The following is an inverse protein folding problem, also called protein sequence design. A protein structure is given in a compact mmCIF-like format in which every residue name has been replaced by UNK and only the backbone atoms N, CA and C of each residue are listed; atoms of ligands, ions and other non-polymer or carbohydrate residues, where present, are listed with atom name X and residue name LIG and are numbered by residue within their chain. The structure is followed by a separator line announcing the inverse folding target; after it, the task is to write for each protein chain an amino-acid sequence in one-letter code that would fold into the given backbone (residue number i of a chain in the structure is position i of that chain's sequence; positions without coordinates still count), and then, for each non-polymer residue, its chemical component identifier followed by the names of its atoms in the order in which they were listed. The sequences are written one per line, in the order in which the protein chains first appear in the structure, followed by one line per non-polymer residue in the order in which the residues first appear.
data_IF_577350454661
#
_entry.id   IF_577350454661
#
_cell.length_a   1.000
_cell.length_b   1.000
_cell.length_c   1.000
_cell.angle_alpha   90.00
_cell.angle_beta   90.00
_cell.angle_gamma   90.00
#
_symmetry.space_group_name_H-M   'P 1'
#
loop_
_entity.id
_entity.type
_entity.pdbx_description
1 polymer ?
#
# COMPACT_ATOMS: atom_id res chain seq x y z
N UNK A 1 8.42 32.41 -11.52
CA UNK A 1 7.94 32.41 -10.32
C UNK A 1 6.64 31.43 -9.97
N UNK A 2 6.43 30.35 -9.48
CA UNK A 2 5.49 29.75 -9.11
C UNK A 2 4.31 30.42 -8.36
N UNK A 3 3.28 30.64 -9.46
CA UNK A 3 1.90 31.60 -8.87
C UNK A 3 1.11 31.00 -8.15
N UNK A 4 1.05 29.46 -7.71
CA UNK A 4 0.11 28.63 -6.77
C UNK A 4 0.35 28.80 -5.30
N UNK A 5 -0.18 29.71 -4.48
CA UNK A 5 -0.19 29.72 -3.58
C UNK A 5 -0.96 28.15 -3.12
N UNK A 6 -0.55 27.27 -2.58
CA UNK A 6 -0.37 25.62 -2.49
C UNK A 6 -1.52 25.30 -1.69
N UNK A 7 -2.81 25.15 -2.70
CA UNK A 7 -4.03 24.86 -1.90
C UNK A 7 -3.47 23.54 -0.52
N UNK A 8 -4.66 23.43 0.57
CA UNK A 8 -4.56 22.38 1.38
C UNK A 8 -4.56 21.47 1.36
N UNK A 9 -5.58 20.93 0.09
CA UNK A 9 -6.69 20.58 -0.20
C UNK A 9 -5.17 19.33 -1.23
N UNK A 10 -5.59 17.99 -0.94
CA UNK A 10 -4.67 17.17 -1.95
C UNK A 10 -4.95 17.68 -2.98
N UNK A 11 -4.06 17.52 -3.91
CA UNK A 11 -3.98 17.69 -5.27
C UNK A 11 -4.45 16.97 -6.30
N UNK A 12 -4.46 15.73 -5.92
CA UNK A 12 -4.89 14.25 -6.71
C UNK A 12 -6.24 13.76 -6.61
N UNK A 13 -6.94 14.29 -5.22
CA UNK A 13 -8.16 14.56 -4.94
C UNK A 13 -9.27 15.82 -5.17
N UNK A 14 -8.74 16.98 -4.71
CA UNK A 14 -9.22 18.27 -4.81
C UNK A 14 -10.23 18.48 -3.51
N UNK A 15 -10.69 17.19 -2.94
CA UNK A 15 -11.60 17.23 -1.46
C UNK A 15 -11.62 17.45 -0.38
N UNK A 16 -10.28 16.86 0.47
CA UNK A 16 -10.22 17.03 1.90
C UNK A 16 -8.58 17.99 1.73
N UNK A 17 -8.46 17.76 3.31
CA UNK A 17 -6.72 18.45 3.11
C UNK A 17 -5.81 17.41 3.26
N UNK A 18 -4.65 17.35 2.74
CA UNK A 18 -3.67 16.34 2.49
C UNK A 18 -2.55 16.61 3.78
N UNK A 19 -3.18 15.72 4.85
CA UNK A 19 -2.28 15.01 5.66
C UNK A 19 -1.84 13.87 5.23
N UNK A 20 -0.80 13.38 6.84
CA UNK A 20 0.14 12.23 6.27
C UNK A 20 -0.98 10.74 6.45
N UNK A 21 -2.21 10.94 6.94
CA UNK A 21 -3.17 10.15 6.68
C UNK A 21 -3.31 9.86 5.23
N UNK A 22 -4.64 11.20 4.94
CA UNK A 22 -4.82 11.24 3.58
C UNK A 22 -3.85 10.99 2.48
N UNK A 23 -2.54 11.13 2.35
CA UNK A 23 -1.51 11.61 1.91
C UNK A 23 -1.32 9.87 1.29
N UNK A 24 -0.92 9.40 2.80
CA UNK A 24 -0.23 7.83 2.02
C UNK A 24 -2.02 7.05 1.97
N UNK A 25 -2.91 6.98 2.68
CA UNK A 25 -3.73 5.79 2.61
C UNK A 25 -5.42 6.10 2.62
N UNK A 26 -5.91 7.50 2.78
CA UNK A 26 -6.52 8.45 2.63
C UNK A 26 -7.51 9.26 1.83
N UNK A 27 -6.89 8.99 0.53
CA UNK A 27 -7.15 9.42 -0.50
C UNK A 27 -8.19 8.23 -1.21
N UNK A 28 -8.94 8.66 -1.47
CA UNK A 28 -10.29 8.04 -1.79
C UNK A 28 -9.21 7.46 -3.93
N UNK A 29 -9.14 8.29 -4.43
CA UNK A 29 -7.85 7.96 -5.44
C UNK A 29 -6.27 7.04 -5.26
N UNK A 30 -5.86 7.29 -4.56
CA UNK A 30 -5.23 6.66 -3.87
C UNK A 30 -5.45 5.16 -3.84
N UNK A 31 -6.60 5.33 -3.05
CA UNK A 31 -7.03 3.58 -2.32
C UNK A 31 -7.00 2.75 -3.31
N UNK A 32 -7.16 2.70 -4.69
CA UNK A 32 -6.78 1.51 -5.86
C UNK A 32 -5.76 1.29 -5.83
N UNK A 33 -4.50 1.75 -5.55
CA UNK A 33 -2.95 1.41 -5.31
C UNK A 33 -2.88 0.22 -4.28
N UNK A 34 -3.66 0.69 -3.30
CA UNK A 34 -3.27 0.53 -2.33
C UNK A 34 -4.37 -1.02 -2.07
N UNK A 35 -5.32 -1.37 -2.53
CA UNK A 35 -6.24 -2.50 -2.68
C UNK A 35 -5.50 -3.20 -3.70
N UNK A 36 -4.75 -3.08 -5.14
CA UNK A 36 -4.12 -3.63 -5.90
C UNK A 36 -3.01 -4.13 -5.25
N UNK A 37 -2.28 -3.67 -4.43
CA UNK A 37 -1.08 -3.46 -3.72
C UNK A 37 -1.17 -5.07 -2.51
N UNK A 38 -2.73 -4.74 -2.02
CA UNK A 38 -2.90 -5.87 -0.79
C UNK A 38 -3.24 -7.08 -2.00
N UNK A 39 -4.05 -6.94 -2.66
CA UNK A 39 -4.35 -7.98 -3.53
C UNK A 39 -3.26 -8.90 -4.31
N UNK A 40 -2.45 -7.83 -4.87
CA UNK A 40 -0.94 -8.78 -5.42
C UNK A 40 -0.05 -9.58 -4.02
N UNK A 41 -0.43 -9.07 -3.29
CA UNK A 41 0.94 -9.92 -1.88
C UNK A 41 -0.33 -10.78 -1.39
N UNK A 42 -1.72 -10.85 -1.44
CA UNK A 42 -2.65 -11.76 -0.72
C UNK A 42 -3.09 -11.72 0.44
N UNK A 43 -3.00 -10.14 0.76
CA UNK A 43 -3.26 -9.74 2.38
C UNK A 43 -4.41 -9.24 2.88
N UNK A 44 -5.83 -9.79 2.26
CA UNK A 44 -6.84 -9.14 2.26
C UNK A 44 -7.29 -8.79 3.59
N UNK A 45 -7.53 -10.67 4.23
CA UNK A 45 -7.40 -10.86 5.52
C UNK A 45 -6.68 -9.98 6.64
N UNK A 46 -5.10 -9.85 6.16
CA UNK A 46 -4.34 -9.00 6.98
C UNK A 46 -4.69 -7.13 7.36
N UNK A 47 -4.90 -7.20 5.84
CA UNK A 47 -5.18 -5.40 5.41
C UNK A 47 -6.32 -5.07 5.38
N UNK A 48 -7.59 -5.67 5.62
CA UNK A 48 -9.24 -5.17 5.00
C UNK A 48 -9.70 -3.64 4.78
N UNK A 49 -8.45 -2.62 5.25
CA UNK A 49 -9.02 -1.53 5.28
C UNK A 49 -7.75 -0.67 5.38
N UNK A 50 -8.37 0.91 4.75
CA UNK A 50 -6.84 1.36 4.79
C UNK A 50 -6.34 2.22 6.44
N UNK A 51 -7.42 1.99 7.13
CA UNK A 51 -6.99 2.00 8.69
C UNK A 51 -6.21 1.23 8.75
N UNK A 52 -6.13 -0.26 8.51
CA UNK A 52 -4.99 -1.26 8.91
C UNK A 52 -4.16 -1.21 7.97
N UNK A 53 -3.83 -0.42 6.98
CA UNK A 53 -2.92 -0.62 6.03
C UNK A 53 -1.59 0.81 6.94
N UNK A 54 -2.64 1.70 7.52
CA UNK A 54 -2.05 2.78 7.93
C UNK A 54 -1.71 2.30 9.12
N UNK A 55 -2.20 1.56 10.23
CA UNK A 55 -1.74 0.91 11.50
C UNK A 55 -0.40 0.20 11.35
N UNK A 56 -0.56 -0.67 10.43
CA UNK A 56 0.14 -1.42 9.83
C UNK A 56 1.98 -0.75 9.32
N UNK A 57 1.71 0.23 8.41
CA UNK A 57 2.60 1.48 8.09
C UNK A 57 3.48 2.31 9.22
N UNK A 58 2.74 2.44 10.43
CA UNK A 58 3.01 3.22 11.22
C UNK A 58 3.43 2.50 12.70
N UNK A 59 3.08 1.63 13.18
CA UNK A 59 3.63 1.01 14.46
C UNK A 59 3.67 -0.88 13.68
N UNK A 60 3.96 -1.16 12.80
CA UNK A 60 4.38 -2.69 12.11
C UNK A 60 3.24 -3.42 13.02
N UNK A 61 1.87 -3.42 13.09
CA UNK A 61 1.20 -4.24 13.88
C UNK A 61 -0.06 -4.47 12.97
N UNK A 62 -0.77 -5.06 13.33
CA UNK A 62 -2.08 -5.73 12.71
C UNK A 62 -3.24 -5.64 13.84
N UNK A 63 -4.30 -5.04 13.04
CA UNK A 63 -5.73 -5.49 13.86
C UNK A 63 -5.60 -4.76 15.02
N UNK A 64 -6.55 -4.99 16.00
CA UNK A 64 -6.46 -4.51 17.71
C UNK A 64 -5.70 -4.79 18.54
N UNK A 65 -5.40 -6.44 18.19
CA UNK A 65 -4.41 -7.05 19.32
C UNK A 65 -2.97 -6.87 18.98
N UNK A 66 -2.68 -6.27 18.00
CA UNK A 66 -1.38 -5.20 17.64
C UNK A 66 -0.47 -6.45 17.22
N UNK A 67 -1.26 -7.78 16.50
CA UNK A 67 -0.26 -8.92 15.77
C UNK A 67 0.98 -8.19 15.11
N UNK A 68 2.28 -8.49 14.87
CA UNK A 68 3.40 -8.23 14.64
C UNK A 68 3.15 -8.84 13.25
N UNK A 69 3.47 -7.69 12.41
CA UNK A 69 3.76 -8.29 10.87
C UNK A 69 4.97 -8.74 10.74
N UNK A 70 4.54 -10.09 9.85
CA UNK A 70 6.15 -10.62 9.08
C UNK A 70 7.02 -9.44 8.26
N UNK A 71 8.52 -9.49 8.57
CA UNK A 71 9.51 -8.51 7.58
C UNK A 71 9.03 -8.75 7.03
N UNK A 72 8.97 -9.49 6.18
CA UNK A 72 8.61 -9.53 4.18
C UNK A 72 7.99 -8.55 3.83
N UNK A 73 6.52 -8.80 4.90
CA UNK A 73 5.42 -7.59 4.18
C UNK A 73 5.51 -6.77 4.82
N UNK A 74 6.14 -6.49 5.98
CA UNK A 74 6.50 -5.08 6.32
C UNK A 74 7.86 -4.25 5.04
N UNK A 75 8.32 -5.06 4.76
CA UNK A 75 9.26 -5.08 3.66
C UNK A 75 8.47 -3.59 2.37
N UNK A 76 7.96 -5.02 2.02
CA UNK A 76 6.68 -4.75 0.79
C UNK A 76 5.58 -3.52 1.09
N UNK A 77 5.45 -3.66 2.17
CA UNK A 77 4.58 -1.96 2.78
C UNK A 77 5.38 -1.15 2.66
N UNK A 78 6.73 -1.06 2.60
CA UNK A 78 7.48 0.05 2.78
C UNK A 78 7.75 0.42 0.97
N UNK A 79 8.05 -0.97 0.65
CA UNK A 79 8.65 -0.72 -1.03
C UNK A 79 6.84 0.16 -1.85
N UNK A 80 6.05 -0.97 -1.85
CA UNK A 80 4.67 -0.36 -1.94
C UNK A 80 4.70 1.39 -1.65
N UNK A 81 4.81 1.98 -0.40
CA UNK A 81 4.83 3.08 -0.08
C UNK A 81 6.07 3.99 -0.41
N UNK A 82 6.72 3.42 -0.98
CA UNK A 82 8.11 4.41 -1.98
C UNK A 82 7.97 4.48 -3.10
N UNK A 83 7.10 3.52 -3.66
CA UNK A 83 6.36 3.52 -5.19
C UNK A 83 5.42 4.67 -5.11
N UNK A 84 4.65 4.84 -4.33
CA UNK A 84 3.26 5.72 -4.02
C UNK A 84 4.16 7.41 -4.10
N UNK A 85 4.77 7.49 -2.99
CA UNK A 85 5.81 8.97 -2.40
C UNK A 85 5.96 9.37 -3.64
N UNK A 86 7.07 8.53 -4.64
CA UNK A 86 7.59 8.83 -6.20
C UNK A 86 6.53 9.06 -7.15
N UNK A 87 5.26 8.71 -6.96
CA UNK A 87 4.72 8.64 -8.08
C UNK A 87 3.89 9.35 -8.00
N UNK A 88 3.37 9.86 -6.63
CA UNK A 88 2.50 10.87 -6.03
C UNK A 88 3.58 12.24 -6.61
N UNK A 89 4.52 12.63 -6.24
CA UNK A 89 5.55 14.08 -6.30
C UNK A 89 5.22 14.03 -8.22
N UNK A 90 5.75 12.80 -8.50
CA UNK A 90 5.92 13.31 -10.08
C UNK A 90 4.54 13.74 -10.63
N UNK A 91 3.54 13.14 -10.46
CA UNK A 91 1.95 13.68 -10.93
C UNK A 91 1.56 15.06 -10.20
N UNK A 92 2.05 15.44 -9.07
CA UNK A 92 2.21 16.67 -8.63
C UNK A 92 2.94 17.76 -9.39
N UNK A 93 4.48 17.38 -9.51
CA UNK A 93 5.42 18.38 -10.02
C UNK A 93 5.21 18.87 -11.43
N UNK A 94 5.38 17.50 -12.38
CA UNK A 94 5.18 17.19 -13.59
C UNK A 94 3.70 17.26 -14.27
N UNK A 95 2.52 17.61 -13.47
CA UNK A 95 1.65 17.86 -14.03
C UNK A 95 0.53 16.44 -14.72
N UNK A 96 1.17 15.36 -14.36
CA UNK A 96 0.57 13.99 -15.00
C UNK A 96 -0.52 13.38 -14.20
N UNK A 97 -1.58 12.75 -14.85
CA UNK A 97 -2.62 12.26 -14.05
C UNK A 97 -2.17 11.22 -13.32
N UNK A 98 -2.75 11.06 -12.25
CA UNK A 98 -2.79 9.78 -11.29
C UNK A 98 -3.44 8.21 -11.84
N UNK A 99 -2.42 7.37 -12.52
CA UNK A 99 -3.42 5.81 -12.51
C UNK A 99 -2.27 5.20 -11.72
N UNK A 100 -3.43 4.81 -11.06
CA UNK A 100 -3.36 3.54 -9.85
C UNK A 100 -2.18 2.02 -10.69
N UNK A 101 -2.75 1.91 -12.23
CA UNK A 101 -2.11 0.66 -12.84
C UNK A 101 -0.80 1.26 -13.22
N UNK A 102 -0.35 2.41 -13.22
CA UNK A 102 0.72 2.93 -13.94
C UNK A 102 1.97 2.87 -12.31
N UNK A 103 1.44 3.42 -11.28
CA UNK A 103 1.93 3.05 -10.08
C UNK A 103 2.32 1.52 -9.47
N UNK A 104 1.27 0.54 -9.90
CA UNK A 104 1.58 -0.68 -9.79
C UNK A 104 2.83 -0.98 -10.44
N UNK A 105 3.18 -0.56 -12.04
CA UNK A 105 3.48 -0.93 -12.97
C UNK A 105 4.97 -0.69 -12.93
N UNK A 106 5.23 0.68 -11.67
CA UNK A 106 6.44 1.26 -11.35
C UNK A 106 7.29 0.11 -9.75
N UNK A 107 5.72 -0.19 -9.13
CA UNK A 107 6.25 -1.38 -7.85
C UNK A 107 6.98 -2.61 -9.29
N UNK A 108 6.03 -2.80 -9.81
CA UNK A 108 6.67 -4.53 -10.50
C UNK A 108 8.06 -4.23 -11.07
N UNK A 109 8.57 -2.77 -11.68
CA UNK A 109 9.38 -2.79 -11.97
C UNK A 109 10.90 -2.43 -10.79
N UNK A 110 10.10 -1.51 -10.29
CA UNK A 110 11.45 -1.02 -8.81
C UNK A 110 11.60 -2.19 -7.92
N UNK A 111 10.62 -2.86 -7.59
CA UNK A 111 10.65 -3.70 -6.71
C UNK A 111 10.22 -5.58 -7.24
N UNK A 112 9.90 -5.77 -8.36
CA UNK A 112 9.50 -7.11 -8.73
C UNK A 112 9.90 -8.44 -8.27
N UNK A 113 11.38 -8.41 -7.95
CA UNK A 113 11.84 -9.58 -7.01
C UNK A 113 11.36 -9.82 -5.98
N UNK A 114 11.12 -8.90 -5.39
CA UNK A 114 10.53 -8.88 -3.78
C UNK A 114 9.28 -8.79 -3.66
N UNK A 115 8.53 -8.39 -4.44
CA UNK A 115 6.66 -9.09 -4.92
C UNK A 115 6.37 -10.36 -5.05
N UNK A 116 7.43 -11.13 -5.92
CA UNK A 116 7.49 -12.09 -7.17
C UNK A 116 7.45 -13.28 -5.54
N UNK A 117 8.24 -13.27 -4.97
CA UNK A 117 8.94 -14.09 -3.76
C UNK A 117 8.09 -14.16 -2.63
N UNK A 118 7.01 -13.19 -1.90
CA UNK A 118 6.41 -12.69 -1.13
C UNK A 118 4.95 -13.44 -1.89
N UNK A 119 4.27 -13.64 -2.82
CA UNK A 119 3.02 -13.78 -3.57
C UNK A 119 3.47 -15.08 -3.60
N UNK A 120 4.56 -15.73 -3.96
CA UNK A 120 4.62 -17.32 -3.51
C UNK A 120 4.67 -18.14 -2.30
N UNK A 121 5.22 -17.33 -1.27
CA UNK A 121 5.42 -18.09 0.13
C UNK A 121 4.00 -17.65 0.55
N UNK A 122 2.96 -17.03 -0.03
CA UNK A 122 1.30 -17.06 0.47
C UNK A 122 1.03 -18.15 0.38
N UNK A 123 1.22 -18.32 -0.96
CA UNK A 123 0.85 -19.83 -2.00
C UNK A 123 0.89 -20.66 -1.10
N UNK A 124 2.38 -21.38 -0.66
CA UNK A 124 3.01 -22.24 -0.15
C UNK A 124 1.99 -22.33 1.75
N UNK A 125 2.21 -21.00 2.40
CA UNK A 125 1.94 -21.50 3.55
C UNK A 125 0.03 -21.62 3.49
N UNK A 126 -0.51 -21.31 2.68
CA UNK A 126 -1.92 -21.49 2.23
C UNK A 126 -2.06 -23.32 1.93
N UNK A 127 -0.95 -23.92 1.89
CA UNK A 127 -1.17 -25.72 1.41
C UNK A 127 -0.78 -26.32 2.93
N UNK A 128 -0.49 -25.84 3.86
CA UNK A 128 -0.12 -26.57 4.94
C UNK A 128 -1.82 -26.54 5.96
N UNK A 129 -2.55 -27.74 5.47
CA UNK A 129 -3.45 -27.94 6.23
C UNK A 129 -2.93 -29.03 7.20
N UNK A 130 -2.95 -28.60 8.72
CA UNK A 130 -2.85 -29.55 9.54
C UNK A 130 -3.46 -30.62 9.93
N UNK A 131 -2.70 -32.25 10.15
CA UNK A 131 -3.52 -33.18 10.14
C UNK A 131 -4.55 -32.86 11.07
N UNK A 132 -5.95 -32.83 11.38
CA UNK A 132 -6.88 -33.21 12.25
C UNK A 132 -6.61 -34.69 12.71
N UNK A 133 -5.86 -34.46 13.79
CA UNK A 133 -5.90 -35.79 15.43
C UNK A 133 -6.99 -35.82 15.56
N UNK A 134 -7.80 -36.96 15.12
CA UNK A 134 -9.28 -37.73 15.81
C UNK A 134 -8.90 -38.01 16.94
N UNK A 135 -9.67 -37.94 18.25
CA UNK A 135 -9.88 -38.29 19.68
C UNK A 135 -9.07 -39.67 20.00
#
# INVERSE_FOLDING_TARGET
MPTKVLSPACALCGFATEDLYHFVVGCHIKSFFWQDIVSLLSLQELLPSASSIWLALTTFCSGSDLLVIDEDVLIALGAAYSTLWKYHWRCVIDEEPWIASAAINMVRQDHGTLFSSLSLASVQAGTLVLPVNSV
#
